data_IF_403462173522
#
_entry.id   IF_403462173522
#
_cell.length_a   1.000
_cell.length_b   1.000
_cell.length_c   1.000
_cell.angle_alpha   90.00
_cell.angle_beta   90.00
_cell.angle_gamma   90.00
#
_symmetry.space_group_name_H-M   'P 1'
#
loop_
_entity.id
_entity.type
_entity.pdbx_description
1 polymer ?
#
# COMPACT_ATOMS: atom_id res chain seq x y z
N UNK A 1 -52.48 -4.38 5.26
CA UNK A 1 -51.30 -3.76 4.40
C UNK A 1 -49.87 -4.69 3.85
N UNK A 2 -49.73 -5.87 3.39
CA UNK A 2 -49.27 -6.85 3.59
C UNK A 2 -47.82 -6.55 3.14
N UNK A 3 -46.87 -7.09 4.19
CA UNK A 3 -45.35 -6.51 3.64
C UNK A 3 -44.59 -7.29 3.17
N UNK A 4 -44.31 -7.48 1.29
CA UNK A 4 -43.47 -8.28 0.64
C UNK A 4 -42.10 -7.88 1.04
N UNK A 5 -41.28 -8.89 1.84
CA UNK A 5 -39.80 -8.75 1.39
C UNK A 5 -39.68 -9.67 0.39
N UNK A 6 -39.05 -9.08 -0.77
CA UNK A 6 -38.09 -10.32 -1.63
C UNK A 6 -37.16 -10.77 -1.39
N UNK A 7 -37.15 -11.77 -0.83
CA UNK A 7 -36.05 -13.41 -0.23
C UNK A 7 -34.93 -13.37 -1.38
N UNK A 8 -33.92 -12.51 -1.08
CA UNK A 8 -32.36 -12.83 -1.78
C UNK A 8 -32.36 -14.20 -1.10
N UNK A 9 -32.44 -15.22 -2.14
CA UNK A 9 -31.95 -16.21 -2.46
C UNK A 9 -30.14 -15.84 -3.25
N UNK A 10 -29.67 -15.24 -2.46
CA UNK A 10 -28.48 -15.53 -2.73
C UNK A 10 -27.16 -16.63 -1.81
N UNK A 11 -27.95 -17.67 -2.83
CA UNK A 11 -26.83 -18.97 -2.28
C UNK A 11 -25.98 -18.93 -3.36
N UNK A 12 -24.80 -19.04 -3.18
CA UNK A 12 -23.51 -19.06 -3.89
C UNK A 12 -23.49 -19.83 -4.97
N UNK A 13 -23.83 -19.36 -6.23
CA UNK A 13 -23.33 -19.91 -7.45
C UNK A 13 -21.74 -20.14 -7.28
N UNK A 14 -20.84 -21.10 -6.75
CA UNK A 14 -19.36 -21.39 -7.08
C UNK A 14 -19.53 -21.57 -8.12
N UNK A 15 -20.20 -21.41 -9.38
CA UNK A 15 -19.94 -21.57 -10.81
C UNK A 15 -18.49 -22.02 -11.03
N UNK A 16 -18.87 -23.06 -11.37
CA UNK A 16 -17.72 -24.58 -11.70
C UNK A 16 -16.65 -23.66 -12.35
N UNK A 17 -15.85 -23.41 -12.00
CA UNK A 17 -14.64 -22.99 -12.76
C UNK A 17 -13.92 -23.97 -13.40
N UNK A 18 -14.34 -24.19 -14.68
CA UNK A 18 -13.54 -25.18 -15.92
C UNK A 18 -12.13 -24.29 -16.41
N UNK A 19 -11.47 -24.39 -15.67
CA UNK A 19 -10.67 -23.77 -16.03
C UNK A 19 -10.63 -24.33 -17.54
N UNK A 20 -10.58 -23.23 -18.72
CA UNK A 20 -10.34 -23.95 -19.93
C UNK A 20 -9.03 -24.56 -20.23
N UNK A 21 -8.44 -25.40 -21.20
CA UNK A 21 -7.31 -26.22 -21.00
C UNK A 21 -6.53 -25.22 -21.36
N UNK A 22 -6.50 -24.21 -21.82
CA UNK A 22 -5.70 -22.87 -22.14
C UNK A 22 -5.86 -21.80 -21.06
N UNK A 23 -6.11 -21.90 -20.24
CA UNK A 23 -5.79 -21.32 -19.12
C UNK A 23 -5.08 -22.15 -17.92
N UNK A 24 -5.48 -23.04 -18.22
CA UNK A 24 -4.44 -24.26 -17.06
C UNK A 24 -2.96 -23.89 -17.76
N UNK A 25 -2.98 -24.46 -18.79
CA UNK A 25 -1.77 -24.45 -19.43
C UNK A 25 -0.75 -22.75 -19.62
N UNK A 26 -1.50 -21.81 -19.05
CA UNK A 26 -1.09 -20.44 -19.31
C UNK A 26 -0.27 -20.62 -18.13
N UNK A 27 -1.62 -21.07 -16.68
CA UNK A 27 -1.03 -20.89 -15.06
C UNK A 27 -0.52 -21.97 -14.85
N UNK A 28 -0.06 -23.22 -15.88
CA UNK A 28 1.50 -23.63 -15.30
C UNK A 28 2.69 -23.36 -15.99
N UNK A 29 2.59 -22.48 -17.22
CA UNK A 29 3.73 -21.56 -17.39
C UNK A 29 4.18 -20.14 -16.62
N UNK A 30 3.12 -20.38 -15.47
CA UNK A 30 3.60 -18.83 -14.47
C UNK A 30 4.19 -19.49 -13.12
N UNK A 31 3.33 -20.93 -13.31
CA UNK A 31 4.11 -21.64 -11.99
C UNK A 31 5.80 -22.29 -11.82
N UNK A 32 5.92 -22.66 -13.45
CA UNK A 32 7.12 -23.65 -13.59
C UNK A 32 8.41 -22.19 -13.55
N UNK A 33 7.99 -20.49 -13.64
CA UNK A 33 9.14 -19.45 -14.08
C UNK A 33 9.69 -19.77 -12.74
N UNK A 34 10.69 -19.77 -13.04
CA UNK A 34 11.94 -19.26 -11.60
C UNK A 34 12.40 -17.70 -11.46
N UNK A 35 12.26 -16.85 -10.28
CA UNK A 35 12.47 -15.46 -10.49
C UNK A 35 13.90 -15.17 -9.16
N UNK A 36 14.72 -15.92 -10.11
CA UNK A 36 15.67 -15.70 -9.36
C UNK A 36 16.50 -14.11 -9.54
N UNK A 37 17.63 -14.20 -9.06
CA UNK A 37 18.68 -13.28 -9.46
C UNK A 37 19.27 -12.76 -10.86
N UNK A 38 19.25 -14.08 -11.57
CA UNK A 38 19.90 -13.88 -13.15
C UNK A 38 18.48 -13.13 -13.94
N UNK A 39 17.67 -14.05 -13.57
CA UNK A 39 16.04 -13.33 -14.44
C UNK A 39 15.96 -11.67 -14.13
N UNK A 40 16.39 -11.61 -12.86
CA UNK A 40 16.03 -9.97 -12.40
C UNK A 40 16.90 -8.68 -13.18
N UNK A 41 18.27 -9.29 -13.09
CA UNK A 41 19.25 -8.77 -13.73
C UNK A 41 19.31 -8.77 -15.29
N UNK A 42 18.98 -9.71 -16.08
CA UNK A 42 18.33 -9.74 -17.43
C UNK A 42 16.91 -8.95 -18.02
N UNK A 43 16.04 -8.21 -17.36
CA UNK A 43 15.23 -7.49 -17.24
C UNK A 43 15.61 -6.34 -18.12
N UNK A 44 15.83 -5.73 -18.96
CA UNK A 44 16.08 -4.76 -19.60
C UNK A 44 15.60 -3.51 -19.36
N UNK A 45 14.80 -4.02 -18.47
CA UNK A 45 13.30 -2.38 -17.83
C UNK A 45 13.19 -2.49 -16.34
N UNK A 46 13.96 -1.81 -15.73
CA UNK A 46 13.62 -1.55 -14.01
C UNK A 46 12.35 -0.40 -13.61
N UNK A 47 10.98 -1.75 -13.66
CA UNK A 47 10.08 -0.86 -13.43
C UNK A 47 9.66 -0.72 -12.08
N UNK A 48 9.27 0.41 -11.58
CA UNK A 48 9.04 0.16 -9.92
C UNK A 48 7.53 -0.73 -9.81
N UNK A 49 8.03 -1.37 -8.50
CA UNK A 49 7.17 -2.35 -8.35
C UNK A 49 6.39 -2.21 -8.36
N UNK A 50 5.00 -3.01 -8.30
CA UNK A 50 3.35 -2.67 -7.87
C UNK A 50 2.80 -1.73 -7.21
N UNK A 51 3.87 -2.26 -6.06
CA UNK A 51 3.46 -1.41 -4.69
C UNK A 51 4.26 0.04 -4.65
N UNK A 52 4.95 0.70 -5.31
CA UNK A 52 5.51 1.75 -5.73
C UNK A 52 4.91 2.38 -6.63
N UNK A 53 4.01 2.00 -7.58
CA UNK A 53 2.88 2.42 -8.66
C UNK A 53 1.98 2.58 -7.47
N UNK A 54 1.23 1.76 -7.18
CA UNK A 54 0.25 2.13 -6.47
C UNK A 54 0.29 3.10 -5.08
N UNK A 55 1.79 3.06 -4.39
CA UNK A 55 1.71 4.54 -3.77
C UNK A 55 1.69 5.76 -3.92
N UNK A 56 2.74 6.01 -5.03
CA UNK A 56 2.95 7.09 -6.17
C UNK A 56 1.11 7.48 -6.66
N UNK A 57 0.42 6.43 -7.00
CA UNK A 57 -0.87 6.98 -8.00
C UNK A 57 -1.64 7.70 -6.45
N UNK A 58 -1.45 7.04 -5.44
CA UNK A 58 -2.18 7.44 -3.93
C UNK A 58 -1.85 8.86 -3.47
N UNK A 59 -0.53 8.75 -3.50
CA UNK A 59 0.36 10.24 -3.19
C UNK A 59 0.23 11.07 -4.40
N UNK A 60 -0.23 11.12 -5.79
CA UNK A 60 -0.96 12.21 -6.62
C UNK A 60 -2.17 12.51 -6.08
N UNK A 61 -3.00 11.82 -5.59
CA UNK A 61 -4.45 12.01 -5.29
C UNK A 61 -4.41 12.55 -3.62
N UNK A 62 -3.85 12.32 -2.52
CA UNK A 62 -3.66 12.46 -1.55
C UNK A 62 -2.26 12.77 -1.26
N UNK A 63 -1.90 14.41 -1.79
CA UNK A 63 -0.80 14.85 -1.57
C UNK A 63 -0.47 15.09 -0.16
N UNK A 64 0.21 14.57 1.13
CA UNK A 64 0.58 15.47 1.88
C UNK A 64 0.61 16.99 1.77
N UNK A 65 0.11 18.00 2.51
CA UNK A 65 0.60 19.28 2.87
C UNK A 65 1.76 19.50 3.18
N UNK A 66 2.25 20.13 2.53
CA UNK A 66 4.14 20.68 2.74
C UNK A 66 3.98 20.99 3.80
N UNK A 67 4.63 20.12 4.86
CA UNK A 67 5.06 20.34 6.20
C UNK A 67 6.54 21.39 6.48
N UNK A 68 6.62 21.98 6.73
CA UNK A 68 7.90 23.34 7.21
C UNK A 68 9.30 22.29 7.72
N UNK A 69 10.12 21.78 6.50
CA UNK A 69 11.45 20.74 6.53
C UNK A 69 12.38 20.99 8.08
N UNK A 70 11.20 21.87 9.33
CA UNK A 70 11.56 21.66 10.54
C UNK A 70 10.57 21.84 10.94
N UNK A 71 9.72 20.69 11.68
CA UNK A 71 8.57 20.73 12.56
C UNK A 71 9.13 21.72 13.77
N UNK A 72 8.64 23.32 13.72
CA UNK A 72 9.65 24.01 14.59
C UNK A 72 8.92 23.81 16.09
N UNK A 73 8.16 22.65 16.05
CA UNK A 73 7.92 21.81 16.96
C UNK A 73 8.20 20.93 17.28
N UNK A 74 9.28 20.74 18.63
CA UNK A 74 10.13 19.36 18.82
C UNK A 74 9.13 18.40 19.36
N UNK A 75 8.90 17.05 19.17
CA UNK A 75 8.13 16.26 19.33
C UNK A 75 7.95 15.76 20.35
N UNK A 76 7.18 15.77 21.69
CA UNK A 76 7.12 15.59 23.03
C UNK A 76 8.36 15.62 23.44
N UNK A 77 8.99 16.59 24.58
CA UNK A 77 10.29 16.16 25.54
C UNK A 77 11.41 16.41 24.87
N UNK A 78 11.81 16.39 23.67
CA UNK A 78 13.13 16.73 23.19
C UNK A 78 13.75 17.30 23.91
N UNK A 79 15.12 17.03 24.56
CA UNK A 79 16.21 17.45 25.21
C UNK A 79 16.95 18.29 24.82
N UNK A 80 17.13 19.35 23.59
CA UNK A 80 17.08 20.39 22.97
C UNK A 80 16.49 21.96 22.64
N UNK A 81 14.80 21.38 23.42
CA UNK A 81 14.08 22.89 22.85
C UNK A 81 14.01 23.75 23.37
N UNK A 82 14.23 25.07 22.83
CA UNK A 82 14.85 26.44 23.33
C UNK A 82 13.84 27.00 24.71
N UNK A 83 12.19 25.65 24.91
CA UNK A 83 11.65 26.34 25.83
C UNK A 83 12.15 25.50 27.30
N UNK A 84 12.72 24.64 27.20
CA UNK A 84 13.37 23.53 28.24
C UNK A 84 14.74 24.72 28.46
N UNK A 85 15.36 25.00 27.67
CA UNK A 85 16.70 25.80 27.80
C UNK A 85 16.60 26.94 28.61
N UNK A 86 15.85 27.40 28.48
CA UNK A 86 15.14 29.02 28.54
C UNK A 86 14.63 29.02 30.43
N UNK A 87 13.86 28.17 30.75
CA UNK A 87 13.29 27.23 32.39
C UNK A 87 14.49 27.34 32.64
N UNK A 88 15.71 26.78 32.65
CA UNK A 88 16.75 26.40 33.11
C UNK A 88 17.23 27.84 33.50
N UNK A 89 18.05 29.10 33.09
CA UNK A 89 18.36 30.32 32.75
C UNK A 89 17.31 31.27 33.93
N UNK A 90 16.08 30.68 33.79
CA UNK A 90 15.38 31.64 34.94
C UNK A 90 14.92 31.18 36.33
N UNK A 91 16.14 29.86 37.09
CA UNK A 91 15.72 29.34 38.32
C UNK A 91 16.94 29.81 38.65
N UNK A 92 17.89 30.56 38.26
CA UNK A 92 19.82 30.77 39.00
C UNK A 92 19.28 32.57 39.01
#
# INVERSE_FOLDING_TARGET
>A
MTGHTPRQDRRGQAEDRTTEPADAARDASWDDLVLDEEFVREAGTSEPSARARMLAARWRRERPEPQPWRSDEPPAGWFFSKGRRRRRWRRG
#
